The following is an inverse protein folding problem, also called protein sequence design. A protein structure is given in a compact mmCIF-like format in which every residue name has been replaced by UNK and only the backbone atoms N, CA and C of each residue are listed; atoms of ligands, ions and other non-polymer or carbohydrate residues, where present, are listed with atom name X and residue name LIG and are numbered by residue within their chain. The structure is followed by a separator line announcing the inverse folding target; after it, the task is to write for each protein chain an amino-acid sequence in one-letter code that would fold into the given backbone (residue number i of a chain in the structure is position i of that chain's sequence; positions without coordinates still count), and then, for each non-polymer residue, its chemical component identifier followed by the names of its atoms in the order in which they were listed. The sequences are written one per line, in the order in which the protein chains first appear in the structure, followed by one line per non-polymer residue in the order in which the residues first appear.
data_IF_271584366300
#
_entry.id   IF_271584366300
#
_cell.length_a   1.000
_cell.length_b   1.000
_cell.length_c   1.000
_cell.angle_alpha   90.00
_cell.angle_beta   90.00
_cell.angle_gamma   90.00
#
_symmetry.space_group_name_H-M   'P 1'
#
loop_
_entity.id
_entity.type
_entity.pdbx_description
1 polymer ?
#
# COMPACT_ATOMS: atom_id res chain seq x y z
N UNK A 1 -4.20 -32.28 -5.81
CA UNK A 1 -3.14 -31.79 -4.49
C UNK A 1 -2.41 -30.84 -5.11
N UNK A 2 -2.36 -30.14 -3.92
CA UNK A 2 -1.24 -28.68 -4.54
C UNK A 2 0.02 -29.21 -4.06
N UNK A 3 1.44 -28.84 -4.52
CA UNK A 3 2.10 -28.97 -4.11
C UNK A 3 2.66 -28.13 -2.69
N UNK A 4 3.67 -28.90 -2.28
CA UNK A 4 3.69 -28.38 -0.72
C UNK A 4 4.81 -26.61 -0.79
N UNK A 5 5.36 -26.76 -1.78
CA UNK A 5 6.08 -25.59 -2.42
C UNK A 5 5.37 -24.99 -3.33
N UNK A 6 5.22 -23.79 -3.72
CA UNK A 6 5.04 -23.09 -4.84
C UNK A 6 5.92 -21.89 -5.05
N UNK A 7 6.42 -22.14 -6.45
CA UNK A 7 7.31 -20.90 -6.65
C UNK A 7 6.76 -19.50 -7.34
N UNK A 8 6.79 -18.31 -6.64
CA UNK A 8 5.89 -17.28 -7.60
C UNK A 8 7.10 -16.43 -8.25
N UNK A 9 6.54 -17.00 -9.50
CA UNK A 9 7.61 -15.78 -10.23
C UNK A 9 7.18 -14.53 -11.16
N UNK A 10 7.88 -13.54 -11.14
CA UNK A 10 7.33 -11.95 -12.00
C UNK A 10 8.39 -11.52 -12.44
N UNK A 11 8.37 -11.31 -13.94
CA UNK A 11 9.42 -11.63 -14.79
C UNK A 11 10.40 -12.45 -14.95
N UNK A 12 10.13 -13.63 -14.69
CA UNK A 12 10.94 -14.41 -14.74
C UNK A 12 11.73 -14.93 -13.92
N UNK A 13 11.60 -13.92 -13.02
CA UNK A 13 12.34 -14.24 -11.23
C UNK A 13 11.60 -14.98 -10.21
N UNK A 14 12.11 -15.94 -9.71
CA UNK A 14 11.27 -16.49 -8.73
C UNK A 14 11.28 -15.39 -7.09
N UNK A 15 9.94 -14.56 -6.33
CA UNK A 15 10.38 -13.59 -5.78
C UNK A 15 9.71 -14.38 -4.69
N UNK A 16 9.05 -15.11 -4.27
CA UNK A 16 8.75 -15.80 -3.52
C UNK A 16 8.36 -17.50 -3.37
N UNK A 17 7.80 -17.86 -2.32
CA UNK A 17 7.65 -19.26 -2.03
C UNK A 17 6.22 -19.34 -1.50
N UNK A 18 4.86 -20.24 -1.99
CA UNK A 18 4.30 -20.36 -1.06
C UNK A 18 3.99 -21.51 -0.53
N UNK A 19 3.87 -22.02 0.95
CA UNK A 19 3.91 -23.22 1.39
C UNK A 19 3.03 -23.42 2.07
N UNK A 20 2.86 -24.81 2.32
CA UNK A 20 0.94 -25.36 2.31
C UNK A 20 -0.10 -24.67 1.82
N UNK A 21 -0.01 -24.39 0.39
CA UNK A 21 -1.05 -24.13 -0.46
C UNK A 21 -2.59 -24.58 -0.27
N UNK A 22 -3.45 -23.80 0.14
CA UNK A 22 -5.06 -24.15 -0.10
C UNK A 22 -5.53 -23.25 -1.27
N UNK A 23 -5.89 -23.87 -1.65
CA UNK A 23 -6.71 -23.89 -2.88
C UNK A 23 -8.62 -23.92 -3.23
N UNK A 24 -9.06 -22.43 -3.57
CA UNK A 24 -10.49 -22.37 -2.70
C UNK A 24 -11.55 -21.56 -3.79
N UNK A 25 -12.40 -21.31 -3.84
CA UNK A 25 -13.26 -20.51 -4.91
C UNK A 25 -13.49 -18.86 -4.49
N UNK A 26 -12.95 -18.28 -5.85
CA UNK A 26 -12.96 -16.89 -5.17
C UNK A 26 -14.10 -16.39 -5.00
N UNK A 27 -15.41 -16.99 -5.67
CA UNK A 27 -17.09 -16.59 -5.71
C UNK A 27 -16.77 -15.10 -5.70
N UNK A 28 -16.12 -14.53 -7.28
CA UNK A 28 -15.94 -13.08 -7.13
C UNK A 28 -17.27 -11.87 -6.98
N UNK A 29 -18.50 -12.25 -7.70
CA UNK A 29 -19.60 -11.52 -6.99
C UNK A 29 -19.73 -11.12 -6.36
N UNK A 30 -19.92 -12.17 -5.06
CA UNK A 30 -20.10 -11.89 -3.56
C UNK A 30 -19.05 -11.54 -3.23
N UNK A 31 -17.87 -11.71 -3.46
CA UNK A 31 -16.95 -10.50 -3.19
C UNK A 31 -16.20 -9.29 -3.27
N UNK A 32 -16.77 -9.33 -4.84
CA UNK A 32 -17.39 -7.43 -4.85
C UNK A 32 -18.18 -6.66 -4.17
N UNK A 33 -19.36 -7.33 -4.04
CA UNK A 33 -20.73 -6.73 -3.66
C UNK A 33 -20.58 -6.60 -1.71
N UNK A 34 -19.51 -7.34 -1.17
CA UNK A 34 -19.16 -7.53 0.20
C UNK A 34 -18.49 -6.86 0.07
N UNK A 35 -17.01 -5.94 -0.90
CA UNK A 35 -15.97 -5.45 -0.30
C UNK A 35 -16.30 -4.08 -0.62
N UNK A 36 -17.03 -4.02 -1.63
CA UNK A 36 -17.22 -2.40 -2.56
C UNK A 36 -18.41 -1.84 -2.29
N UNK A 37 -19.74 -2.56 -2.09
CA UNK A 37 -21.09 -2.43 -1.64
C UNK A 37 -22.00 -2.34 -2.94
N UNK A 38 -21.09 -2.32 -4.19
CA UNK A 38 -21.96 -2.63 -5.66
C UNK A 38 -20.76 -3.91 -6.23
N UNK A 39 -21.02 -3.85 -7.88
CA UNK A 39 -20.85 -4.74 -8.63
C UNK A 39 -20.83 -4.47 -10.03
N UNK A 40 -20.77 -3.08 -9.83
CA UNK A 40 -20.26 -2.07 -11.27
C UNK A 40 -18.93 -2.00 -12.00
N UNK A 41 -18.74 -2.89 -12.91
CA UNK A 41 -17.61 -3.15 -13.99
C UNK A 41 -17.14 -1.80 -14.27
N UNK A 42 -17.65 -0.48 -14.54
CA UNK A 42 -17.26 0.60 -14.47
C UNK A 42 -16.24 1.19 -13.28
N UNK A 43 -16.23 0.33 -12.15
CA UNK A 43 -15.32 0.37 -11.34
C UNK A 43 -13.95 -0.27 -11.61
N UNK A 44 -13.02 0.15 -11.73
CA UNK A 44 -12.04 0.05 -12.23
C UNK A 44 -11.42 -1.75 -11.30
N UNK A 45 -11.35 -1.25 -10.30
CA UNK A 45 -10.49 -3.01 -9.34
C UNK A 45 -11.77 -3.97 -9.37
N UNK A 46 -12.54 -3.35 -9.34
CA UNK A 46 -13.70 -5.02 -9.50
C UNK A 46 -13.91 -5.34 -11.21
N UNK A 47 -13.55 -4.34 -12.22
CA UNK A 47 -13.17 -5.13 -13.48
C UNK A 47 -12.15 -6.20 -13.40
N UNK A 48 -10.73 -5.50 -13.16
CA UNK A 48 -10.10 -6.49 -12.60
C UNK A 48 -9.96 -8.12 -11.69
N UNK A 49 -10.64 -7.69 -10.64
CA UNK A 49 -11.12 -8.76 -9.92
C UNK A 49 -11.77 -9.96 -10.22
N UNK A 50 -13.20 -9.44 -11.30
CA UNK A 50 -13.62 -10.10 -12.25
C UNK A 50 -13.64 -10.32 -13.45
N UNK A 51 -12.25 -9.98 -14.29
CA UNK A 51 -11.69 -10.72 -15.03
C UNK A 51 -10.35 -11.66 -14.48
N UNK A 52 -10.03 -11.60 -13.44
CA UNK A 52 -9.04 -12.70 -12.84
C UNK A 52 -9.78 -14.22 -12.78
N UNK A 53 -8.42 -14.97 -12.13
CA UNK A 53 -9.19 -16.70 -11.75
C UNK A 53 -10.22 -17.15 -11.49
N UNK A 54 -11.02 -17.52 -11.38
CA UNK A 54 -11.83 -18.33 -10.48
C UNK A 54 -11.44 -19.33 -9.04
N UNK A 55 -10.48 -18.68 -9.01
CA UNK A 55 -9.67 -20.21 -7.65
C UNK A 55 -9.16 -18.85 -7.51
N UNK A 56 -8.69 -18.89 -6.02
CA UNK A 56 -7.74 -18.21 -4.87
C UNK A 56 -6.97 -19.38 -4.56
N UNK A 57 -5.58 -18.55 -4.16
CA UNK A 57 -4.60 -19.66 -3.83
C UNK A 57 -3.91 -19.14 -1.94
N UNK A 58 -4.09 -19.63 -1.44
CA UNK A 58 -4.14 -18.87 0.40
C UNK A 58 -2.80 -19.97 0.92
N UNK A 59 -1.86 -19.76 1.73
CA UNK A 59 -0.80 -20.29 2.02
C UNK A 59 0.21 -19.20 2.97
N UNK A 60 1.02 -20.08 3.69
CA UNK A 60 2.42 -19.31 3.99
C UNK A 60 3.50 -18.54 3.18
N UNK A 61 3.41 -17.21 2.98
CA UNK A 61 4.35 -16.76 2.16
C UNK A 61 5.50 -16.43 2.72
N UNK A 62 6.55 -17.44 2.07
CA UNK A 62 8.37 -16.63 2.50
C UNK A 62 8.82 -15.63 0.91
N UNK A 63 8.95 -14.60 1.19
CA UNK A 63 9.16 -13.81 -0.08
C UNK A 63 10.54 -13.55 0.57
N UNK A 64 11.24 -14.25 -0.97
CA UNK A 64 13.16 -14.49 -1.56
C UNK A 64 13.80 -13.23 -1.02
N UNK A 65 13.33 -12.15 -1.41
CA UNK A 65 14.39 -10.66 -1.60
C UNK A 65 13.68 -9.55 -1.29
N UNK A 66 14.14 -8.78 -0.60
CA UNK A 66 13.38 -6.90 -0.16
C UNK A 66 12.88 -6.85 -2.02
N UNK A 67 11.63 -6.74 -2.10
CA UNK A 67 11.15 -6.08 -3.31
C UNK A 67 11.69 -4.52 -3.77
N UNK A 68 12.50 -4.44 -5.03
CA UNK A 68 13.03 -3.49 -5.32
C UNK A 68 12.22 -3.02 -6.79
N UNK A 69 11.55 -1.73 -7.22
CA UNK A 69 11.14 -1.46 -8.11
C UNK A 69 11.94 -0.61 -8.71
N UNK A 70 12.78 -0.28 -8.51
CA UNK A 70 14.73 0.16 -9.31
C UNK A 70 14.08 1.62 -10.41
N UNK A 71 12.74 2.05 -10.19
CA UNK A 71 12.54 3.39 -10.45
C UNK A 71 12.86 4.93 -9.62
N UNK A 72 13.73 4.85 -9.65
CA UNK A 72 14.25 5.77 -8.51
C UNK A 72 13.90 6.38 -7.20
N UNK A 73 12.65 5.54 -6.80
CA UNK A 73 12.28 5.99 -5.94
C UNK A 73 12.14 4.82 -4.42
N UNK A 74 13.35 3.55 -4.60
CA UNK A 74 12.83 2.78 -3.73
C UNK A 74 13.35 3.37 -2.37
N UNK A 75 14.61 4.02 -2.78
CA UNK A 75 14.40 5.02 -0.83
C UNK A 75 13.02 5.81 -0.05
N UNK A 76 12.34 6.06 -1.27
CA UNK A 76 10.82 5.88 -0.17
C UNK A 76 9.99 5.03 0.50
N UNK A 77 10.39 3.75 -0.20
CA UNK A 77 9.72 2.82 0.38
C UNK A 77 9.94 2.17 1.31
N UNK A 78 10.30 2.51 2.66
CA UNK A 78 10.72 1.83 4.09
C UNK A 78 9.51 1.21 4.06
N UNK A 79 10.24 0.49 4.80
CA UNK A 79 9.42 -1.19 5.49
C UNK A 79 8.71 0.16 7.07
N UNK A 80 7.62 -0.77 7.29
CA UNK A 80 7.21 -0.30 8.93
C UNK A 80 8.33 -0.51 9.78
N UNK A 81 9.16 -1.28 9.78
CA UNK A 81 10.54 -1.58 10.79
C UNK A 81 11.30 -0.41 10.68
N UNK A 82 11.44 0.02 9.11
CA UNK A 82 12.29 1.22 9.02
C UNK A 82 11.54 2.27 9.66
N UNK A 83 10.41 2.61 8.75
CA UNK A 83 9.73 3.77 9.82
C UNK A 83 9.87 3.72 11.06
N UNK A 84 9.70 2.88 12.10
CA UNK A 84 10.30 3.20 13.81
C UNK A 84 11.03 3.35 13.88
N UNK A 85 12.42 3.09 13.29
CA UNK A 85 13.58 3.69 13.43
C UNK A 85 13.79 5.27 13.16
N UNK A 86 13.26 5.14 12.05
CA UNK A 86 13.05 6.62 11.70
C UNK A 86 12.40 7.68 12.95
N UNK A 87 11.38 7.47 13.38
CA UNK A 87 10.74 8.07 14.42
C UNK A 87 10.75 7.77 15.98
N UNK A 88 11.78 6.78 16.28
CA UNK A 88 12.54 6.49 17.64
C UNK A 88 14.11 7.38 17.00
N UNK A 89 14.69 7.68 16.23
CA UNK A 89 16.03 8.12 16.23
C UNK A 89 15.65 10.01 16.27
N UNK A 90 14.30 10.37 16.02
CA UNK A 90 14.14 11.54 16.00
C UNK A 90 13.25 12.45 17.65
N UNK A 91 13.42 11.04 18.56
CA UNK A 91 12.64 11.33 19.80
C UNK A 91 11.10 11.33 19.56
N UNK A 92 10.52 11.64 18.67
CA UNK A 92 9.33 11.05 18.48
C UNK A 92 8.37 10.59 19.62
N UNK A 93 7.39 11.76 19.91
CA UNK A 93 6.14 10.95 21.13
C UNK A 93 4.89 10.95 20.51
N UNK A 94 5.18 10.79 19.29
CA UNK A 94 3.44 11.03 18.62
C UNK A 94 3.60 10.87 17.10
N UNK A 95 3.51 10.14 16.46
CA UNK A 95 3.09 9.75 14.76
C UNK A 95 1.79 10.41 14.22
N UNK A 96 1.50 10.90 13.76
CA UNK A 96 0.31 11.05 12.66
C UNK A 96 0.04 11.22 11.05
N UNK A 97 -0.56 10.50 10.74
CA UNK A 97 0.11 10.14 9.57
C UNK A 97 -1.12 10.46 8.83
N UNK A 98 -1.17 10.76 7.52
CA UNK A 98 -1.58 11.65 6.27
C UNK A 98 -1.82 10.52 5.06
N UNK A 99 -2.32 9.81 4.64
CA UNK A 99 -2.51 9.01 3.44
C UNK A 99 -3.17 10.09 2.12
N UNK A 100 -2.51 9.61 1.48
CA UNK A 100 -2.68 10.39 0.06
C UNK A 100 -2.35 9.42 -1.51
N UNK A 101 -3.41 10.19 -2.52
CA UNK A 101 -3.25 9.31 -3.85
C UNK A 101 -3.16 10.76 -4.39
N UNK A 102 -3.43 11.92 -4.69
CA UNK A 102 -3.67 13.18 -5.33
C UNK A 102 -2.34 14.29 -4.32
N UNK A 103 -2.42 14.96 -5.52
CA UNK A 103 -1.60 16.74 -4.96
C UNK A 103 -2.11 17.20 -3.55
N UNK A 104 -0.37 17.44 -2.90
CA UNK A 104 -0.81 18.52 -1.73
C UNK A 104 -1.70 19.93 -2.14
N UNK A 105 -2.47 19.95 -1.77
CA UNK A 105 -3.27 21.38 -1.57
C UNK A 105 -3.72 22.04 -0.13
N UNK A 106 -3.86 23.26 -0.40
CA UNK A 106 -3.82 24.07 1.09
C UNK A 106 -4.89 23.49 1.97
N UNK A 107 -6.01 22.51 1.19
CA UNK A 107 -6.72 21.94 2.30
C UNK A 107 -6.11 20.87 2.92
N UNK A 108 -5.51 20.09 2.62
CA UNK A 108 -4.79 18.87 3.13
C UNK A 108 -3.48 19.85 4.09
N UNK A 109 -3.07 20.62 3.46
CA UNK A 109 -2.11 21.21 4.34
C UNK A 109 -2.76 22.06 5.49
N UNK A 110 -3.66 22.67 5.60
CA UNK A 110 -4.46 22.71 6.93
C UNK A 110 -4.85 21.71 7.49
N UNK A 111 -5.21 20.76 7.26
CA UNK A 111 -5.93 19.40 8.36
C UNK A 111 -4.54 18.93 8.81
N UNK A 112 -3.37 18.98 8.02
CA UNK A 112 -2.34 18.60 8.60
C UNK A 112 -1.37 19.93 9.63
N UNK A 113 -1.47 20.84 9.36
CA UNK A 113 -1.15 22.06 9.99
C UNK A 113 -1.70 21.80 11.37
N UNK A 114 -3.01 21.93 11.45
CA UNK A 114 -4.38 21.96 12.28
C UNK A 114 -3.54 20.41 13.05
N UNK A 115 -3.63 19.65 12.78
CA UNK A 115 -3.45 18.13 13.41
C UNK A 115 -2.28 18.35 14.31
N UNK A 116 -0.76 18.62 13.97
CA UNK A 116 -0.18 18.80 14.32
C UNK A 116 -0.27 20.27 15.27
N UNK A 117 -1.09 20.93 15.58
CA UNK A 117 -1.26 22.36 16.51
C UNK A 117 -1.56 21.61 17.64
N UNK A 118 -3.03 20.62 17.55
CA UNK A 118 -3.81 19.75 18.35
C UNK A 118 -2.77 18.88 19.46
N UNK A 119 -1.58 18.33 18.37
CA UNK A 119 -1.14 17.45 18.93
C UNK A 119 -0.16 18.21 19.62
N UNK A 120 0.99 19.68 19.55
CA UNK A 120 1.43 19.89 20.43
C UNK A 120 1.19 20.12 21.60
N UNK A 121 -0.61 20.28 21.94
CA UNK A 121 -0.75 20.21 23.37
C UNK A 121 -0.52 19.53 24.12
N UNK A 122 -0.52 18.48 23.68
CA UNK A 122 -0.25 17.12 24.95
C UNK A 122 0.92 16.19 24.46
N UNK A 123 1.69 16.33 23.46
CA UNK A 123 3.12 16.16 23.10
C UNK A 123 4.12 16.73 22.65
N UNK A 124 5.07 16.64 23.17
CA UNK A 124 6.37 17.64 22.61
C UNK A 124 6.77 17.86 21.32
N UNK A 125 7.23 16.38 20.76
CA UNK A 125 7.68 15.84 19.36
C UNK A 125 6.80 15.14 18.23
N UNK A 126 5.35 15.67 18.11
CA UNK A 126 4.97 15.40 17.13
C UNK A 126 5.54 14.80 15.46
N UNK A 127 5.58 14.03 15.10
CA UNK A 127 5.79 13.66 13.70
C UNK A 127 4.48 13.24 13.00
N UNK A 128 4.57 14.29 11.58
CA UNK A 128 3.86 14.05 10.53
C UNK A 128 4.51 12.37 9.71
N UNK A 129 3.70 11.53 9.25
CA UNK A 129 4.03 10.83 8.27
C UNK A 129 3.35 11.01 7.05
N UNK A 130 3.80 11.60 6.19
CA UNK A 130 3.15 12.37 4.78
C UNK A 130 3.31 10.32 4.13
N UNK A 131 2.25 9.94 3.54
CA UNK A 131 2.27 8.62 3.01
C UNK A 131 1.78 8.79 1.93
N UNK A 132 2.15 9.24 0.60
CA UNK A 132 1.38 8.82 -0.70
C UNK A 132 1.63 6.98 -1.03
N UNK A 133 0.40 6.72 -1.49
CA UNK A 133 0.16 5.70 -2.35
C UNK A 133 0.91 4.92 -3.25
N UNK A 134 2.27 4.62 -3.62
CA UNK A 134 2.50 4.37 -4.49
C UNK A 134 2.46 2.75 -5.21
N UNK A 135 1.38 1.87 -4.73
CA UNK A 135 1.00 0.76 -5.83
C UNK A 135 0.11 1.52 -6.84
N UNK A 136 -0.69 0.09 -7.80
CA UNK A 136 -1.63 0.37 -8.28
C UNK A 136 -2.81 1.31 -8.12
N UNK A 137 -2.85 2.53 -9.59
CA UNK A 137 -3.77 3.64 -9.74
C UNK A 137 -4.45 4.01 -10.90
N UNK A 138 -5.77 3.91 -10.59
CA UNK A 138 -6.52 4.01 -11.71
C UNK A 138 -5.29 5.28 -12.60
N UNK A 139 -5.66 4.49 -13.83
CA UNK A 139 -5.08 5.66 -14.90
C UNK A 139 -4.77 7.41 -14.92
N UNK A 140 -6.30 7.83 -14.44
CA UNK A 140 -6.78 9.42 -14.32
C UNK A 140 -6.14 9.96 -13.02
N UNK A 141 -4.93 9.47 -11.95
CA UNK A 141 -4.69 9.52 -11.10
C UNK A 141 -3.45 10.25 -11.55
N UNK A 142 -2.73 11.22 -11.20
CA UNK A 142 -1.21 11.31 -11.64
C UNK A 142 -0.06 10.66 -10.89
N UNK A 143 0.78 10.31 -11.80
CA UNK A 143 2.07 9.08 -11.41
C UNK A 143 2.76 9.65 -10.18
N UNK A 144 2.73 8.42 -9.02
CA UNK A 144 3.74 8.60 -8.06
C UNK A 144 4.82 9.45 -7.87
N UNK A 145 5.57 9.75 -9.13
CA UNK A 145 6.82 10.52 -8.70
C UNK A 145 6.43 11.69 -9.10
N UNK A 146 5.29 12.31 -9.56
CA UNK A 146 4.77 14.06 -9.84
C UNK A 146 4.31 14.42 -8.40
N UNK A 147 3.93 13.25 -7.54
CA UNK A 147 2.81 13.38 -6.51
C UNK A 147 4.04 13.89 -4.97
N UNK A 148 5.69 13.40 -5.28
CA UNK A 148 6.84 13.54 -4.66
C UNK A 148 7.55 14.99 -5.01
N UNK A 149 7.21 15.09 -6.55
CA UNK A 149 7.94 16.17 -6.65
C UNK A 149 7.26 17.52 -6.22
N UNK A 150 6.35 17.51 -5.96
CA UNK A 150 5.64 18.70 -5.61
C UNK A 150 5.47 18.73 -4.22
N UNK A 151 6.49 18.22 -4.04
CA UNK A 151 6.46 18.12 -1.96
C UNK A 151 7.93 19.35 -1.48
N UNK A 152 8.58 19.56 -2.71
CA UNK A 152 9.64 20.13 -2.30
C UNK A 152 9.36 21.46 -2.43
#
# INVERSE_FOLDING_TARGET
MVAPEIALLYNGDAVAVLIDGEVYAHRKEERVARQFGITDLRHPTIKQILASGNWLLGGNLQVLKKIRYNDGLDRFRLSPLELRNVFAKANCDAVFAFQLRNPIHNGHALLMQDTRRQLLQKYKNPMLLLHPLGGWTKVEFLFFPYLLSTQN
#
